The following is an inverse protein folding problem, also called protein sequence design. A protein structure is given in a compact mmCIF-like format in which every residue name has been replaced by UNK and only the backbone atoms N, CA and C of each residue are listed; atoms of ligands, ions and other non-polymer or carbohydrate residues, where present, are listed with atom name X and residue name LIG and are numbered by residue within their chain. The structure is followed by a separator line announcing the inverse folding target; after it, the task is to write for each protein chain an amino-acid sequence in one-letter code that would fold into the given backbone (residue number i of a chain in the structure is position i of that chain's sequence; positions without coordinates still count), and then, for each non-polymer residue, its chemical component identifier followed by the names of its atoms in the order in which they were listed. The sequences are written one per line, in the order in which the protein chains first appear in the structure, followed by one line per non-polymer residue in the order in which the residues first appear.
data_IF_773133420052
#
_entry.id   IF_773133420052
#
_cell.length_a   1.000
_cell.length_b   1.000
_cell.length_c   1.000
_cell.angle_alpha   90.00
_cell.angle_beta   90.00
_cell.angle_gamma   90.00
#
_symmetry.space_group_name_H-M   'P 1'
#
loop_
_entity.id
_entity.type
_entity.pdbx_description
1 polymer ?
#
# COMPACT_ATOMS: atom_id res chain seq x y z
N UNK A 1 10.91 3.17 20.72
CA UNK A 1 10.47 3.67 19.91
C UNK A 1 9.16 2.75 19.77
N UNK A 2 7.83 3.53 18.78
CA UNK A 2 6.75 2.53 18.58
C UNK A 2 7.35 1.57 17.12
N UNK A 3 7.39 0.39 17.21
CA UNK A 3 7.30 -0.16 16.11
C UNK A 3 6.00 0.03 15.03
N UNK A 4 6.59 -0.20 13.92
CA UNK A 4 5.77 -0.48 12.73
C UNK A 4 4.93 -1.44 12.47
N UNK A 5 3.75 -1.74 12.95
CA UNK A 5 3.00 -3.20 12.72
C UNK A 5 2.68 -3.13 10.95
N UNK A 6 3.06 -4.00 10.30
CA UNK A 6 3.10 -4.43 9.24
C UNK A 6 2.20 -5.66 8.59
N UNK A 7 1.14 -5.62 7.90
CA UNK A 7 0.74 -6.77 7.11
C UNK A 7 1.31 -7.01 5.89
N UNK A 8 1.72 -8.36 5.85
CA UNK A 8 1.31 -8.97 4.65
C UNK A 8 1.24 -10.25 3.91
N UNK A 9 -0.23 -9.92 2.95
CA UNK A 9 -1.06 -10.43 2.55
C UNK A 9 -0.56 -12.16 1.43
N UNK A 10 -0.34 -12.91 2.07
CA UNK A 10 0.94 -13.93 0.98
C UNK A 10 -0.88 -15.04 0.52
N UNK A 11 -0.09 -15.31 -0.71
CA UNK A 11 -0.64 -16.51 -1.43
C UNK A 11 0.52 -17.53 -1.82
N UNK A 12 1.41 -17.28 -1.06
CA UNK A 12 2.84 -18.28 -0.83
C UNK A 12 3.77 -17.89 -2.41
N UNK A 13 3.47 -16.72 -3.19
CA UNK A 13 4.04 -16.62 -4.39
C UNK A 13 5.29 -15.77 -4.50
N UNK A 14 6.34 -15.45 -5.54
CA UNK A 14 7.81 -14.64 -5.60
C UNK A 14 6.98 -13.42 -4.88
N UNK A 15 5.89 -13.30 -5.46
CA UNK A 15 5.01 -11.86 -5.43
C UNK A 15 5.33 -11.26 -3.81
N UNK A 16 4.89 -11.99 -3.02
CA UNK A 16 4.91 -12.38 -1.36
C UNK A 16 5.93 -12.05 -1.01
N UNK A 17 6.99 -13.08 -1.26
CA UNK A 17 8.13 -12.61 -1.06
C UNK A 17 8.83 -11.82 -1.05
N UNK A 18 8.32 -10.70 -2.03
CA UNK A 18 9.04 -9.54 -2.47
C UNK A 18 8.69 -8.52 -1.49
N UNK A 19 7.19 -8.81 -1.04
CA UNK A 19 6.86 -7.88 -0.17
C UNK A 19 7.75 -8.05 1.26
N UNK A 20 8.10 -9.32 1.64
CA UNK A 20 8.80 -9.20 2.65
C UNK A 20 10.00 -9.04 2.56
N UNK A 21 10.60 -9.28 1.70
CA UNK A 21 12.34 -8.76 1.56
C UNK A 21 11.97 -7.29 1.07
N UNK A 22 11.56 -6.61 1.08
CA UNK A 22 11.30 -5.01 0.94
C UNK A 22 11.35 -4.69 2.49
N UNK A 23 10.04 -5.27 3.71
CA UNK A 23 9.97 -5.25 4.69
C UNK A 23 11.04 -5.47 5.67
N UNK A 24 12.11 -6.56 5.42
CA UNK A 24 13.38 -6.79 6.14
C UNK A 24 14.44 -5.63 5.85
N UNK A 25 14.23 -5.22 3.99
CA UNK A 25 14.71 -3.82 4.20
C UNK A 25 14.67 -2.54 4.81
N UNK A 26 13.20 -2.41 5.34
CA UNK A 26 13.01 -0.96 6.21
C UNK A 26 13.50 -1.63 7.51
N UNK A 27 13.57 -2.96 7.50
CA UNK A 27 13.55 -3.34 9.04
C UNK A 27 15.45 -2.70 9.71
N UNK A 28 15.91 -2.47 8.61
CA UNK A 28 17.24 -2.31 8.83
C UNK A 28 17.63 -0.70 9.40
N UNK A 29 16.65 0.01 9.48
CA UNK A 29 16.01 1.31 10.33
C UNK A 29 15.12 1.56 10.85
N UNK A 30 14.51 0.57 11.22
CA UNK A 30 12.66 1.01 11.99
C UNK A 30 12.36 -0.26 12.32
N UNK A 31 12.08 -0.27 13.85
CA UNK A 31 11.35 -1.83 14.29
C UNK A 31 10.01 -2.27 13.69
N UNK A 32 10.24 -3.12 13.34
CA UNK A 32 9.03 -3.76 12.58
C UNK A 32 8.36 -4.88 12.99
N UNK A 33 7.04 -5.11 13.25
CA UNK A 33 6.27 -6.10 13.48
C UNK A 33 5.44 -6.86 12.33
N UNK A 34 6.19 -7.74 11.87
CA UNK A 34 5.90 -8.54 10.41
C UNK A 34 4.41 -9.61 10.74
N UNK A 35 3.50 -9.21 10.26
CA UNK A 35 1.78 -10.27 10.15
C UNK A 35 2.17 -10.97 8.82
N UNK A 36 2.34 -12.27 8.40
CA UNK A 36 1.51 -12.77 7.30
C UNK A 36 0.35 -12.97 7.24
N UNK A 37 -0.56 -12.68 6.58
CA UNK A 37 -2.22 -13.03 6.49
C UNK A 37 -2.32 -13.97 5.23
N UNK A 38 -2.40 -15.23 5.48
CA UNK A 38 -3.30 -15.94 3.99
C UNK A 38 -4.65 -16.03 4.22
N UNK A 39 -5.24 -15.67 3.31
CA UNK A 39 -6.87 -15.75 2.69
C UNK A 39 -7.36 -17.07 2.14
N UNK A 40 -7.78 -18.07 3.07
CA UNK A 40 -8.26 -19.12 2.25
C UNK A 40 -9.79 -18.53 1.75
N UNK A 41 -9.65 -18.33 0.33
CA UNK A 41 -10.84 -18.51 -0.50
C UNK A 41 -11.63 -19.23 -0.10
N UNK A 42 -12.90 -18.95 -0.06
CA UNK A 42 -14.28 -19.82 0.32
C UNK A 42 -15.41 -19.08 0.08
N UNK A 43 -16.72 -19.29 -0.52
CA UNK A 43 -17.68 -18.77 -0.75
C UNK A 43 -18.45 -18.47 0.54
N UNK A 44 -19.27 -17.27 1.35
CA UNK A 44 -19.85 -16.58 2.07
C UNK A 44 -20.83 -17.41 3.42
N UNK A 45 -21.21 -18.84 2.88
CA UNK A 45 -21.57 -19.49 3.49
C UNK A 45 -20.82 -20.31 3.88
N UNK A 46 -19.22 -20.44 4.04
CA UNK A 46 -18.44 -20.69 4.92
C UNK A 46 -17.64 -20.00 5.94
N UNK A 47 -17.94 -20.53 7.11
CA UNK A 47 -17.32 -19.44 8.22
C UNK A 47 -16.27 -20.54 9.11
N UNK A 48 -15.67 -20.17 10.02
CA UNK A 48 -14.87 -20.54 10.58
C UNK A 48 -15.06 -20.09 12.22
N UNK A 49 -15.39 -20.92 13.06
CA UNK A 49 -15.80 -20.59 14.11
C UNK A 49 -14.46 -20.65 15.51
N UNK A 50 -14.63 -19.83 16.35
CA UNK A 50 -13.39 -19.37 17.22
C UNK A 50 -12.31 -20.76 17.67
N UNK A 51 -12.90 -21.96 17.43
CA UNK A 51 -12.23 -23.00 17.91
C UNK A 51 -11.35 -24.05 16.60
N UNK A 52 -11.44 -22.80 15.24
CA UNK A 52 -11.14 -23.23 14.23
C UNK A 52 -12.48 -24.40 13.36
N UNK A 53 -13.40 -24.50 13.90
CA UNK A 53 -14.02 -25.71 13.10
C UNK A 53 -15.08 -24.88 11.98
N UNK A 54 -15.29 -25.79 11.16
CA UNK A 54 -15.78 -25.24 9.72
C UNK A 54 -17.36 -25.27 9.92
N UNK A 55 -18.19 -24.20 9.68
CA UNK A 55 -19.31 -24.36 9.49
C UNK A 55 -19.87 -24.00 7.96
N UNK A 56 -21.10 -24.77 7.31
CA UNK A 56 -21.03 -24.41 6.36
C UNK A 56 -22.86 -24.81 6.24
N UNK A 57 -23.53 -23.51 5.44
CA UNK A 57 -24.52 -23.48 4.75
C UNK A 57 -24.71 -23.93 2.99
N UNK A 58 -25.32 -24.47 3.40
CA UNK A 58 -25.61 -25.43 1.99
C UNK A 58 -24.40 -26.43 1.29
N UNK A 59 -24.27 -27.21 -0.24
CA UNK A 59 -23.59 -28.03 -0.92
C UNK A 59 -22.19 -27.69 -1.23
N UNK A 60 -21.56 -27.63 0.08
CA UNK A 60 -19.89 -27.44 0.12
C UNK A 60 -19.55 -29.01 0.60
N UNK A 61 -18.96 -29.13 0.16
CA UNK A 61 -17.34 -30.22 -0.07
C UNK A 61 -16.41 -29.54 1.43
N UNK A 62 -17.22 -29.95 2.84
CA UNK A 62 -16.39 -29.49 4.17
C UNK A 62 -14.98 -30.24 4.15
N UNK A 63 -14.28 -31.50 3.20
CA UNK A 63 -13.24 -32.03 3.55
C UNK A 63 -12.56 -31.40 2.48
N UNK A 64 -12.79 -31.02 1.27
CA UNK A 64 -12.03 -30.11 0.51
C UNK A 64 -11.84 -28.71 1.23
N UNK A 65 -12.72 -28.23 2.11
CA UNK A 65 -12.29 -27.20 2.56
C UNK A 65 -11.24 -27.11 3.82
N UNK A 66 -11.71 -28.32 4.25
CA UNK A 66 -10.61 -28.70 5.73
C UNK A 66 -8.93 -29.07 5.04
N UNK A 67 -9.06 -29.52 3.78
CA UNK A 67 -7.92 -30.26 3.35
C UNK A 67 -6.74 -28.77 2.73
N UNK A 68 -7.76 -27.48 2.51
CA UNK A 68 -6.88 -26.54 2.07
C UNK A 68 -6.72 -25.82 2.92
N UNK A 69 -7.52 -25.64 4.52
CA UNK A 69 -7.00 -25.02 4.95
C UNK A 69 -5.63 -25.71 6.25
N UNK A 70 -5.85 -27.35 5.98
CA UNK A 70 -4.10 -27.87 6.26
C UNK A 70 -3.01 -27.40 5.81
N UNK A 71 -3.53 -27.54 4.39
CA UNK A 71 -2.02 -27.05 3.62
C UNK A 71 -1.81 -25.81 3.46
N UNK A 72 -2.70 -24.90 3.99
CA UNK A 72 -2.70 -23.66 3.84
C UNK A 72 -1.98 -23.01 5.38
N UNK A 73 -2.04 -23.81 6.64
CA UNK A 73 -1.56 -24.36 7.75
C UNK A 73 -0.21 -24.38 7.92
N UNK A 74 0.40 -25.42 7.20
CA UNK A 74 1.34 -26.38 6.96
C UNK A 74 2.43 -25.06 6.27
N UNK A 75 1.73 -24.05 5.14
CA UNK A 75 2.43 -23.45 4.51
C UNK A 75 2.96 -22.00 5.29
N UNK A 76 1.82 -21.66 6.27
CA UNK A 76 2.05 -20.97 7.12
C UNK A 76 3.50 -20.69 8.21
N UNK A 77 3.41 -22.22 8.53
CA UNK A 77 4.45 -22.88 9.14
C UNK A 77 5.79 -23.00 8.98
N UNK A 78 6.28 -23.46 7.39
CA UNK A 78 6.90 -23.52 6.92
C UNK A 78 7.28 -22.07 6.50
N UNK A 79 6.78 -20.64 5.96
CA UNK A 79 7.18 -19.63 6.56
C UNK A 79 7.90 -18.74 7.78
N UNK A 80 7.31 -19.20 8.87
CA UNK A 80 7.60 -19.46 10.24
C UNK A 80 8.56 -19.68 10.25
N UNK A 81 9.49 -21.32 9.92
CA UNK A 81 10.16 -21.98 10.08
C UNK A 81 11.59 -21.06 9.08
N UNK A 82 10.81 -20.69 8.15
CA UNK A 82 11.89 -19.90 6.98
C UNK A 82 12.57 -18.54 7.81
N UNK A 83 11.21 -17.92 8.36
CA UNK A 83 11.59 -16.20 8.52
C UNK A 83 11.60 -16.13 9.71
N UNK A 84 11.59 -16.78 10.68
CA UNK A 84 12.35 -17.31 12.10
C UNK A 84 11.10 -16.61 12.95
N UNK A 85 10.83 -17.29 14.11
CA UNK A 85 9.47 -16.93 15.33
C UNK A 85 9.41 -15.52 15.36
N UNK A 86 10.02 -14.39 15.39
CA UNK A 86 9.15 -12.82 14.97
C UNK A 86 8.59 -12.86 14.38
N UNK A 87 8.43 -13.32 13.31
CA UNK A 87 7.05 -13.02 11.92
C UNK A 87 6.06 -13.65 12.48
N UNK A 88 4.75 -13.48 12.41
CA UNK A 88 3.50 -14.40 13.07
C UNK A 88 2.71 -14.05 12.09
N UNK A 89 1.88 -15.55 12.06
CA UNK A 89 1.30 -15.94 10.65
C UNK A 89 -0.46 -15.91 11.17
N UNK A 90 -1.19 -15.16 10.25
CA UNK A 90 -2.45 -15.62 10.58
C UNK A 90 -3.35 -16.41 8.87
N UNK A 91 -4.35 -17.32 9.54
CA UNK A 91 -5.23 -17.58 8.37
C UNK A 91 -6.96 -17.38 8.86
N UNK A 92 -6.99 -16.94 7.39
CA UNK A 92 -8.73 -16.34 7.42
C UNK A 92 -9.42 -17.06 6.37
N UNK A 93 -10.55 -17.45 6.63
CA UNK A 93 -11.78 -17.95 5.81
C UNK A 93 -12.55 -17.03 5.04
N UNK A 94 -13.02 -16.41 3.56
CA UNK A 94 -13.32 -15.66 3.10
C UNK A 94 -13.04 -15.16 1.92
N UNK A 95 -14.07 -13.83 1.50
CA UNK A 95 -13.09 -13.23 -0.15
C UNK A 95 -11.88 -12.28 0.32
N UNK A 96 -10.67 -13.04 -0.26
CA UNK A 96 -9.81 -12.49 -0.67
C UNK A 96 -9.48 -10.91 -0.04
N UNK A 97 -9.98 -9.90 -1.10
CA UNK A 97 -10.08 -8.16 -0.61
C UNK A 97 -10.46 -8.06 0.57
N UNK A 98 -12.03 -8.54 1.04
CA UNK A 98 -12.64 -8.07 1.85
C UNK A 98 -12.14 -8.74 3.42
N UNK A 99 -11.62 -10.08 3.18
CA UNK A 99 -10.62 -10.25 4.52
C UNK A 99 -9.52 -9.74 5.00
N UNK A 100 -8.90 -9.22 4.15
CA UNK A 100 -7.65 -8.37 4.10
C UNK A 100 -8.15 -7.17 4.80
N UNK A 101 -8.62 -6.29 4.25
CA UNK A 101 -9.25 -5.16 4.22
C UNK A 101 -9.74 -4.98 6.17
N UNK A 102 -10.93 -5.83 6.17
CA UNK A 102 -11.29 -6.36 7.33
C UNK A 102 -10.54 -6.58 8.54
N UNK A 103 -9.66 -7.90 8.24
CA UNK A 103 -8.10 -8.10 9.49
C UNK A 103 -7.31 -6.58 9.57
N UNK A 104 -6.97 -6.03 8.34
CA UNK A 104 -5.83 -4.42 8.49
C UNK A 104 -6.39 -3.28 9.70
N UNK A 105 -7.73 -3.38 9.25
CA UNK A 105 -8.60 -2.06 9.96
C UNK A 105 -8.49 -2.61 11.74
N UNK A 106 -9.64 -4.40 11.75
CA UNK A 106 -9.65 -4.48 13.00
C UNK A 106 -8.42 -4.81 13.43
N UNK A 107 -7.41 -4.92 13.44
CA UNK A 107 -5.88 -5.22 14.12
C UNK A 107 -5.54 -4.04 14.13
N UNK A 108 -5.59 -3.05 13.53
CA UNK A 108 -4.91 -1.60 13.70
C UNK A 108 -3.01 -1.88 12.97
N UNK A 109 -3.29 -2.20 11.59
CA UNK A 109 -2.22 -2.10 11.14
C UNK A 109 -1.43 -0.72 10.53
N UNK A 110 -0.20 -0.80 10.63
CA UNK A 110 0.19 1.05 10.45
C UNK A 110 0.16 1.03 8.22
N UNK A 111 0.29 -0.58 8.01
CA UNK A 111 0.93 -0.69 6.65
C UNK A 111 0.66 -2.13 6.30
N UNK A 112 -0.10 -2.08 4.91
CA UNK A 112 0.03 -3.53 4.52
C UNK A 112 1.09 -2.90 2.94
N UNK A 113 1.87 -4.11 2.97
CA UNK A 113 2.75 -4.44 1.87
C UNK A 113 2.56 -5.73 0.80
N UNK A 114 2.12 -5.26 -0.29
CA UNK A 114 1.56 -6.21 -1.62
C UNK A 114 3.18 -6.46 -2.86
N UNK A 115 2.85 -7.26 -3.01
CA UNK A 115 3.89 -7.22 -4.40
C UNK A 115 2.74 -7.56 -5.50
N UNK A 116 2.87 -7.38 -6.73
CA UNK A 116 2.01 -6.93 -7.88
C UNK A 116 2.82 -8.19 -8.70
N UNK A 117 2.15 -8.15 -10.14
CA UNK A 117 2.74 -9.21 -10.70
C UNK A 117 2.97 -8.09 -12.20
N UNK A 118 2.20 -6.62 -12.10
CA UNK A 118 2.56 -5.52 -13.11
C UNK A 118 1.48 -6.21 -14.40
N UNK A 119 1.48 -5.22 -15.10
CA UNK A 119 0.67 -5.30 -16.54
C UNK A 119 1.27 -6.40 -17.62
N UNK A 120 2.59 -6.93 -17.21
CA UNK A 120 3.65 -7.80 -17.98
C UNK A 120 2.94 -9.01 -17.49
N UNK A 121 1.83 -9.48 -16.41
CA UNK A 121 1.61 -11.21 -15.97
C UNK A 121 0.46 -11.15 -16.45
N UNK A 122 0.15 -12.25 -17.22
CA UNK A 122 -1.34 -12.63 -17.65
C UNK A 122 -2.20 -11.66 -17.98
N UNK A 123 -3.35 -12.19 -19.31
CA UNK A 123 -4.23 -11.42 -19.61
C UNK A 123 -5.63 -11.63 -18.84
N UNK A 124 -5.33 -10.82 -17.62
CA UNK A 124 -6.34 -10.92 -16.79
C UNK A 124 -7.42 -9.73 -16.82
N UNK A 125 -8.33 -9.99 -17.64
CA UNK A 125 -9.78 -9.57 -17.90
C UNK A 125 -9.95 -8.49 -16.48
N UNK A 126 -10.44 -7.42 -16.90
CA UNK A 126 -11.28 -6.25 -16.46
C UNK A 126 -12.11 -6.11 -15.03
N UNK A 127 -11.07 -7.33 -13.93
CA UNK A 127 -11.77 -6.64 -12.21
C UNK A 127 -9.88 -6.59 -12.20
N UNK A 128 -9.83 -5.23 -11.56
CA UNK A 128 -8.70 -4.76 -11.24
C UNK A 128 -7.84 -5.54 -10.22
N UNK A 129 -6.12 -5.95 -10.53
CA UNK A 129 -5.97 -6.66 -9.61
C UNK A 129 -6.30 -6.51 -7.93
N UNK A 130 -6.19 -7.79 -7.36
CA UNK A 130 -6.68 -7.71 -5.63
C UNK A 130 -5.71 -5.99 -5.23
N UNK A 131 -4.63 -6.39 -5.50
CA UNK A 131 -3.75 -4.55 -5.30
C UNK A 131 -4.55 -3.89 -5.72
N UNK A 132 -5.01 -3.16 -6.78
CA UNK A 132 -5.56 -2.51 -6.79
C UNK A 132 -7.06 -1.85 -6.04
N UNK A 133 -7.79 -3.33 -5.91
CA UNK A 133 -9.00 -2.99 -4.99
C UNK A 133 -8.49 -2.61 -3.29
N UNK A 134 -7.62 -3.29 -2.95
CA UNK A 134 -7.28 -2.73 -1.75
C UNK A 134 -6.32 -1.45 -1.66
N UNK A 135 -5.81 -1.16 -2.58
CA UNK A 135 -5.33 0.10 -2.95
C UNK A 135 -6.91 1.35 -2.94
N UNK A 136 -7.46 0.95 -3.54
CA UNK A 136 -8.62 1.51 -3.80
C UNK A 136 -9.65 1.85 -2.17
N UNK A 137 -9.77 0.85 -1.47
CA UNK A 137 -10.84 0.63 -0.36
C UNK A 137 -10.39 0.73 0.83
N UNK A 138 -8.65 0.50 1.02
CA UNK A 138 -8.07 0.43 2.12
C UNK A 138 -7.64 1.31 2.87
N UNK A 139 -8.49 1.56 4.12
CA UNK A 139 -7.74 2.54 5.15
C UNK A 139 -6.52 2.69 5.61
N UNK A 140 -5.85 0.99 5.62
CA UNK A 140 -4.37 1.68 6.24
C UNK A 140 -3.80 1.56 4.90
N UNK A 141 -2.61 2.26 4.54
CA UNK A 141 -1.75 2.09 3.96
C UNK A 141 -1.33 1.06 3.15
N UNK A 142 -1.25 1.29 1.58
CA UNK A 142 -0.95 0.43 0.69
C UNK A 142 0.77 0.26 0.76
N UNK A 143 1.75 -0.56 0.58
CA UNK A 143 2.65 0.11 0.00
C UNK A 143 2.86 -1.10 -1.18
N UNK A 144 3.04 -0.85 -2.53
CA UNK A 144 3.23 -2.30 -3.69
C UNK A 144 4.35 -1.89 -4.35
N UNK A 145 5.02 -3.21 -4.87
CA UNK A 145 5.73 -3.31 -5.00
C UNK A 145 5.91 -4.47 -6.50
N UNK A 146 6.28 -4.35 -7.77
CA UNK A 146 6.59 -4.98 -8.64
C UNK A 146 7.62 -6.33 -8.52
N UNK A 147 8.70 -5.91 -8.41
CA UNK A 147 9.84 -6.81 -8.00
C UNK A 147 10.62 -6.81 -6.98
N UNK A 148 11.57 -7.60 -6.62
CA UNK A 148 12.26 -7.32 -5.14
C UNK A 148 13.22 -5.93 -5.35
N UNK A 149 13.16 -5.66 -4.19
CA UNK A 149 13.43 -4.11 -3.99
C UNK A 149 14.37 -4.13 -2.49
N UNK A 150 15.06 -5.54 -2.43
CA UNK A 150 15.63 -5.81 -0.97
C UNK A 150 17.42 -4.39 -1.08
N UNK A 151 17.79 -4.48 -2.49
CA UNK A 151 18.79 -3.76 -2.79
C UNK A 151 18.50 -2.32 -2.70
N UNK A 152 17.46 -1.92 -2.46
CA UNK A 152 16.65 -0.40 -2.89
C UNK A 152 17.31 0.26 -1.51
N UNK A 153 18.27 1.14 -1.72
CA UNK A 153 18.57 2.40 -0.79
C UNK A 153 17.05 3.70 -0.70
N UNK A 154 16.86 3.93 0.27
CA UNK A 154 15.72 5.07 0.05
C UNK A 154 16.00 6.80 0.25
N UNK A 155 16.73 7.30 -0.75
CA UNK A 155 17.58 8.14 -0.72
C UNK A 155 16.88 9.50 -1.26
N UNK A 156 15.74 9.49 -2.05
CA UNK A 156 14.72 9.91 -2.52
C UNK A 156 13.14 9.65 -2.19
N UNK A 157 12.46 10.54 -1.78
CA UNK A 157 10.70 10.20 -1.55
C UNK A 157 10.45 11.19 -2.29
N UNK A 158 9.35 11.21 -3.08
CA UNK A 158 8.36 11.68 -3.77
C UNK A 158 6.78 11.86 -2.82
N UNK A 159 6.71 13.12 -2.49
CA UNK A 159 5.07 12.87 -2.19
C UNK A 159 3.87 13.51 -3.07
N UNK A 160 3.36 12.79 -3.87
CA UNK A 160 2.68 13.54 -5.01
C UNK A 160 0.95 13.69 -4.22
N UNK A 161 1.09 15.24 -4.37
CA UNK A 161 -0.80 15.77 -3.54
C UNK A 161 -0.99 16.63 -4.34
N UNK A 162 -2.48 17.59 -4.11
CA UNK A 162 -2.94 18.81 -4.06
C UNK A 162 -2.67 19.89 -3.35
N UNK A 163 -1.59 19.12 -2.20
CA UNK A 163 -1.51 20.33 -1.03
C UNK A 163 -2.63 21.57 -0.45
N UNK A 164 -4.32 21.46 -1.45
CA UNK A 164 -4.62 21.95 -0.48
C UNK A 164 -5.87 21.84 1.03
N UNK A 165 -5.73 20.29 1.53
CA UNK A 165 -5.90 20.23 2.46
C UNK A 165 -4.28 19.97 3.16
N UNK A 166 -4.13 20.82 4.53
CA UNK A 166 -2.91 20.44 5.45
C UNK A 166 -2.77 19.57 5.72
N UNK A 167 -4.05 19.13 6.36
CA UNK A 167 -3.83 17.94 7.50
C UNK A 167 -4.25 16.60 7.13
N UNK A 168 -2.75 15.52 6.83
CA UNK A 168 -3.09 14.54 6.18
C UNK A 168 -2.90 13.44 7.35
N UNK A 169 -4.11 12.99 7.61
CA UNK A 169 -4.70 12.00 9.14
C UNK A 169 -3.51 10.79 9.00
N UNK A 170 -3.14 10.40 7.53
CA UNK A 170 -2.11 9.70 7.66
C UNK A 170 -0.55 9.94 7.52
N UNK A 171 -0.33 10.99 7.87
CA UNK A 171 1.00 11.83 7.84
C UNK A 171 1.94 10.91 9.29
N UNK A 172 1.75 10.05 9.87
CA UNK A 172 2.20 9.10 10.70
C UNK A 172 2.97 8.00 10.32
N UNK A 173 2.52 7.56 9.07
CA UNK A 173 3.46 6.58 8.33
C UNK A 173 4.61 7.41 7.61
N UNK A 174 4.51 8.11 7.08
CA UNK A 174 5.32 8.97 6.02
C UNK A 174 6.36 9.85 7.14
N UNK A 175 6.29 10.23 8.12
CA UNK A 175 7.15 11.12 8.63
C UNK A 175 7.87 10.08 9.64
N UNK A 176 7.21 8.48 10.02
CA UNK A 176 7.96 7.85 11.08
C UNK A 176 9.27 7.10 9.71
N UNK A 177 8.43 7.25 8.29
CA UNK A 177 9.68 6.55 7.56
C UNK A 177 10.85 7.83 7.27
N UNK A 178 10.08 9.14 7.35
CA UNK A 178 11.33 10.32 7.16
C UNK A 178 12.52 10.11 8.31
N UNK A 179 12.02 9.79 8.72
CA UNK A 179 12.61 10.14 10.52
C UNK A 179 13.60 8.57 10.19
N UNK A 180 13.32 7.60 9.70
CA UNK A 180 14.09 6.38 10.33
C UNK A 180 15.26 6.22 8.78
N UNK A 181 15.12 6.82 7.95
CA UNK A 181 15.65 7.03 6.40
C UNK A 181 16.72 8.22 6.14
N UNK A 182 15.99 9.12 6.53
CA UNK A 182 16.92 10.51 6.22
C UNK A 182 16.45 10.72 4.92
N UNK A 183 15.90 10.54 4.60
CA UNK A 183 15.64 10.78 2.59
C UNK A 183 15.44 12.32 2.32
N UNK A 184 16.31 12.80 1.02
CA UNK A 184 15.70 14.01 0.36
C UNK A 184 14.16 13.86 0.17
N UNK A 185 13.23 15.27 0.64
CA UNK A 185 11.99 15.36 0.14
C UNK A 185 11.66 15.80 -0.77
N UNK A 186 10.77 15.40 -1.65
CA UNK A 186 9.78 16.07 -2.80
C UNK A 186 8.79 16.18 -2.35
N UNK A 187 8.25 17.24 -2.70
CA UNK A 187 6.62 18.00 -2.67
C UNK A 187 6.32 17.76 -4.39
N UNK A 188 5.57 16.82 -4.94
CA UNK A 188 4.89 17.45 -6.20
C UNK A 188 3.48 17.53 -6.62
N UNK A 189 2.67 18.52 -7.00
CA UNK A 189 1.90 18.97 -7.72
C UNK A 189 1.59 18.38 -9.09
N UNK A 190 0.64 17.86 -9.68
CA UNK A 190 0.36 18.40 -11.36
C UNK A 190 -0.74 18.70 -11.17
N UNK A 191 -0.66 19.65 -12.18
CA UNK A 191 -2.23 19.65 -12.99
C UNK A 191 -2.20 19.67 -14.55
N UNK A 192 -3.49 19.49 -14.54
CA UNK A 192 -3.58 18.82 -16.12
C UNK A 192 -4.58 19.95 -16.43
N UNK A 193 -4.52 20.33 -17.99
CA UNK A 193 -4.99 21.33 -18.69
C UNK A 193 -4.74 23.07 -19.26
N UNK A 194 -5.19 23.89 -19.85
CA UNK A 194 -4.94 24.77 -20.45
C UNK A 194 -4.51 26.14 -19.26
N UNK A 195 -5.30 26.31 -18.10
CA UNK A 195 -5.18 26.79 -17.13
C UNK A 195 -3.88 26.28 -15.97
N UNK A 196 -2.95 26.82 -15.95
CA UNK A 196 -2.21 25.92 -15.09
C UNK A 196 -2.27 26.55 -13.50
N UNK A 197 -1.67 26.04 -12.39
CA UNK A 197 -2.24 26.74 -11.06
C UNK A 197 -0.61 27.54 -11.13
N UNK A 198 -0.89 28.36 -10.20
CA UNK A 198 0.25 29.69 -9.96
C UNK A 198 0.73 28.68 -8.79
N UNK A 199 1.95 28.73 -9.31
CA UNK A 199 3.35 28.31 -8.55
C UNK A 199 3.11 29.00 -7.15
N UNK A 200 3.09 30.22 -7.05
CA UNK A 200 3.16 31.23 -5.84
C UNK A 200 2.35 30.37 -4.62
N UNK A 201 1.03 30.44 -5.15
CA UNK A 201 0.06 29.88 -4.58
C UNK A 201 0.01 28.10 -4.25
N UNK A 202 0.81 27.61 -5.01
CA UNK A 202 0.89 25.68 -5.29
C UNK A 202 2.38 25.85 -3.85
N UNK A 203 3.29 26.21 -4.01
CA UNK A 203 4.39 26.68 -3.33
C UNK A 203 4.17 26.95 -1.57
N UNK A 204 3.01 28.15 -1.74
CA UNK A 204 2.96 28.49 -0.49
C UNK A 204 1.61 27.63 0.39
N UNK A 205 0.99 26.57 -0.66
CA UNK A 205 0.01 25.46 0.07
C UNK A 205 1.21 24.37 0.69
N UNK A 206 2.10 24.17 -0.29
CA UNK A 206 3.37 23.08 0.17
C UNK A 206 4.11 23.47 1.65
N UNK A 207 4.44 24.93 1.70
CA UNK A 207 5.26 25.30 2.81
C UNK A 207 4.30 25.21 3.73
N UNK A 208 2.87 25.80 3.74
CA UNK A 208 2.21 25.22 4.78
C UNK A 208 2.25 23.70 5.46
N UNK A 209 2.09 23.12 4.68
CA UNK A 209 1.80 21.14 4.80
C UNK A 209 2.93 21.05 5.31
N UNK A 210 3.89 21.31 5.04
CA UNK A 210 5.07 21.39 5.30
C UNK A 210 5.72 21.28 6.85
N UNK A 211 5.48 22.89 7.62
CA UNK A 211 5.30 23.60 8.84
C UNK A 211 4.38 22.76 9.40
N UNK A 212 3.15 22.33 9.47
CA UNK A 212 2.48 21.43 10.04
C UNK A 212 2.59 19.87 10.75
N UNK A 213 3.62 19.87 9.67
CA UNK A 213 3.73 18.30 9.66
C UNK A 213 5.32 18.04 10.26
N UNK A 214 5.88 19.26 10.29
CA UNK A 214 7.28 19.30 11.08
C UNK A 214 8.58 18.57 9.99
N UNK A 215 8.08 19.10 8.68
CA UNK A 215 9.14 18.67 7.49
C UNK A 215 9.78 19.66 7.50
N UNK A 216 11.20 19.38 7.03
CA UNK A 216 12.36 20.16 7.05
C UNK A 216 13.24 19.92 5.81
N UNK A 217 14.01 20.63 5.07
CA UNK A 217 14.53 19.95 3.90
C UNK A 217 13.84 19.29 3.06
N UNK A 218 13.03 20.38 2.17
CA UNK A 218 12.14 19.95 0.73
C UNK A 218 12.31 20.51 0.09
N UNK A 219 11.90 19.93 -1.15
CA UNK A 219 11.89 20.51 -2.91
C UNK A 219 10.62 20.76 -3.33
N UNK A 220 9.56 21.96 -3.77
CA UNK A 220 8.86 21.89 -4.31
C UNK A 220 9.29 21.46 -5.91
N UNK A 221 7.88 21.05 -6.40
CA UNK A 221 7.45 21.02 -7.74
C UNK A 221 6.58 21.21 -8.19
N UNK A 222 6.13 21.57 -9.44
CA UNK A 222 4.43 21.90 -10.07
C UNK A 222 5.14 21.31 -11.26
N UNK A 223 4.40 20.84 -11.89
CA UNK A 223 4.51 20.44 -13.06
C UNK A 223 2.85 20.51 -13.93
N UNK A 224 3.23 20.40 -14.79
CA UNK A 224 1.58 20.59 -16.15
C UNK A 224 2.00 19.36 -16.81
N UNK A 225 0.77 18.51 -16.65
CA UNK A 225 0.43 16.97 -17.74
C UNK A 225 -0.37 17.00 -17.95
N UNK A 226 -0.84 15.84 -19.03
CA UNK A 226 -2.01 15.32 -19.30
C UNK A 226 -2.87 14.53 -18.37
N UNK A 227 -2.03 14.13 -17.13
CA UNK A 227 -2.71 13.59 -15.99
C UNK A 227 -1.79 13.23 -14.80
N UNK A 228 -2.36 12.76 -13.25
CA UNK A 228 -1.33 12.95 -12.78
C UNK A 228 -0.54 11.46 -13.08
N UNK A 229 -0.75 10.55 -13.07
CA UNK A 229 -0.28 9.31 -13.98
C UNK A 229 0.94 9.43 -14.71
N UNK A 230 0.86 10.21 -15.91
CA UNK A 230 1.86 10.73 -16.96
C UNK A 230 2.76 11.51 -16.25
N UNK A 231 2.29 12.34 -15.65
CA UNK A 231 3.03 13.56 -14.16
C UNK A 231 3.69 12.78 -13.32
N UNK A 232 3.29 11.86 -12.89
CA UNK A 232 4.74 10.90 -12.06
C UNK A 232 5.18 10.51 -13.34
N UNK A 233 4.77 9.84 -13.97
CA UNK A 233 5.83 8.65 -14.51
C UNK A 233 7.37 10.19 -15.13
N UNK A 234 6.78 11.24 -15.96
CA UNK A 234 7.63 11.97 -16.43
C UNK A 234 8.59 12.84 -15.07
N UNK A 235 7.96 12.86 -14.26
CA UNK A 235 8.60 12.99 -13.01
C UNK A 235 9.63 12.53 -12.55
N UNK A 236 9.15 11.04 -12.45
CA UNK A 236 10.25 9.74 -12.27
C UNK A 236 11.34 9.36 -13.09
N UNK A 237 11.22 9.74 -14.34
CA UNK A 237 12.38 9.70 -15.30
C UNK A 237 13.33 10.75 -15.04
N UNK A 238 13.16 11.90 -15.07
CA UNK A 238 14.06 12.82 -14.55
C UNK A 238 14.65 13.19 -13.57
N UNK A 239 13.57 13.01 -12.05
CA UNK A 239 14.61 12.31 -10.86
C UNK A 239 15.08 11.10 -10.49
N UNK A 240 14.46 10.33 -10.72
CA UNK A 240 14.61 9.27 -10.02
C UNK A 240 14.26 8.81 -9.00
N UNK A 241 12.76 8.72 -8.14
CA UNK A 241 12.33 8.69 -6.98
C UNK A 241 12.66 7.50 -6.58
N UNK A 242 13.13 7.16 -5.39
CA UNK A 242 13.13 5.74 -4.80
C UNK A 242 11.57 5.56 -3.63
N UNK A 243 11.17 6.14 -3.11
CA UNK A 243 9.80 5.84 -2.68
C UNK A 243 8.68 6.80 -3.25
N UNK A 244 7.22 6.18 -3.48
CA UNK A 244 6.38 7.38 -4.17
C UNK A 244 5.44 7.53 -3.44
N UNK A 245 4.77 8.55 -2.40
CA UNK A 245 3.34 8.25 -1.59
C UNK A 245 2.46 8.98 -2.45
N UNK A 246 1.53 8.61 -2.98
CA UNK A 246 0.66 9.23 -3.85
C UNK A 246 -1.21 9.24 -2.60
N UNK A 247 -1.56 10.20 -3.03
CA UNK A 247 -3.07 10.15 -1.65
C UNK A 247 -4.29 10.30 -2.86
N UNK A 248 -4.86 8.77 -1.96
CA UNK A 248 -6.05 8.29 -2.72
C UNK A 248 -7.20 8.90 -1.91
N UNK A 249 -8.10 10.15 -3.09
CA UNK A 249 -9.73 10.46 -2.32
C UNK A 249 -10.42 9.60 -2.17
N UNK A 250 -11.21 9.44 -1.29
CA UNK A 250 -12.24 8.55 -0.93
C UNK A 250 -13.27 9.42 -1.60
N UNK A 251 -14.65 8.75 -2.45
CA UNK A 251 -15.42 9.64 -2.58
C UNK A 251 -15.57 10.98 -3.33
N UNK A 252 -15.15 11.31 -4.66
CA UNK A 252 -15.24 12.60 -4.93
C UNK A 252 -14.64 12.93 -6.63
N UNK A 253 -13.37 12.24 -6.28
CA UNK A 253 -12.57 12.53 -7.64
C UNK A 253 -12.18 11.27 -8.54
N UNK A 254 -13.06 10.67 -9.28
CA UNK A 254 -12.80 9.93 -10.56
C UNK A 254 -11.20 9.87 -10.95
N UNK A 255 -10.87 10.78 -11.25
CA UNK A 255 -9.40 10.84 -11.72
C UNK A 255 -8.24 10.20 -10.65
N UNK A 256 -8.17 10.38 -9.55
CA UNK A 256 -6.81 10.39 -8.53
C UNK A 256 -6.80 8.45 -8.59
N UNK A 257 -8.39 8.03 -8.39
CA UNK A 257 -7.79 6.76 -8.12
C UNK A 257 -7.29 5.83 -9.32
N UNK A 258 -8.15 6.39 -10.28
CA UNK A 258 -7.50 5.75 -12.00
C UNK A 258 -6.04 5.98 -11.90
N UNK A 259 -5.40 6.85 -11.81
CA UNK A 259 -4.03 7.35 -12.03
C UNK A 259 -2.91 6.22 -10.70
N UNK A 260 -3.59 6.15 -9.60
CA UNK A 260 -2.86 4.91 -8.99
C UNK A 260 -3.07 3.80 -9.27
N UNK A 261 -4.23 3.19 -9.19
CA UNK A 261 -4.34 1.97 -9.65
C UNK A 261 -3.25 1.37 -11.31
N UNK A 262 -3.32 2.18 -12.20
CA UNK A 262 -2.34 2.60 -13.13
C UNK A 262 -0.87 2.24 -12.65
N UNK A 263 -0.21 3.65 -11.78
CA UNK A 263 0.91 3.46 -11.29
C UNK A 263 1.32 2.48 -10.58
N UNK A 264 0.74 2.06 -9.97
CA UNK A 264 0.99 0.66 -9.64
C UNK A 264 1.15 -1.13 -10.42
N UNK A 265 0.37 -0.50 -11.62
CA UNK A 265 1.00 -1.93 -12.76
C UNK A 265 1.68 -1.35 -13.90
N UNK A 266 2.53 -0.27 -13.59
CA UNK A 266 3.05 0.53 -14.41
C UNK A 266 4.35 1.20 -14.32
N UNK A 267 4.83 1.49 -13.06
CA UNK A 267 5.55 2.16 -12.53
C UNK A 267 6.68 0.73 -11.39
N UNK A 268 7.81 0.67 -12.13
CA UNK A 268 8.68 0.02 -11.35
C UNK A 268 9.36 0.54 -9.70
N UNK A 269 8.52 1.32 -9.57
CA UNK A 269 8.97 1.77 -7.96
C UNK A 269 7.97 1.31 -7.07
N UNK A 270 8.64 1.09 -5.77
CA UNK A 270 7.24 1.23 -4.30
C UNK A 270 6.76 2.13 -4.21
N UNK A 271 5.45 2.13 -4.02
CA UNK A 271 4.46 3.01 -4.44
C UNK A 271 3.26 2.78 -2.98
N UNK A 272 2.95 4.45 -2.28
CA UNK A 272 2.65 3.88 -1.07
C UNK A 272 1.72 4.91 -1.39
N UNK A 273 0.32 3.59 -1.11
CA UNK A 273 -0.65 4.75 -1.58
C UNK A 273 -1.93 4.54 -0.07
N UNK A 274 -2.60 5.99 0.17
CA UNK A 274 -3.34 6.21 1.36
C UNK A 274 -3.93 7.09 0.83
N UNK A 275 -5.36 6.86 2.34
CA UNK A 275 -6.14 7.56 1.42
C UNK A 275 -6.37 8.65 2.32
N UNK A 276 -6.59 9.84 1.81
CA UNK A 276 -7.18 11.52 2.04
C UNK A 276 -8.47 11.66 2.75
N UNK A 277 -8.70 11.71 3.65
CA UNK A 277 -10.13 11.94 4.12
C UNK A 277 -9.95 13.43 4.05
N UNK A 278 -11.75 13.09 2.96
CA UNK A 278 -11.86 14.66 2.88
C UNK A 278 -12.31 15.42 4.51
N UNK A 279 -11.95 15.55 4.67
CA UNK A 279 -12.96 16.66 6.17
C UNK A 279 -13.37 17.73 5.30
N UNK A 280 -14.19 17.65 4.99
CA UNK A 280 -15.23 18.89 4.65
C UNK A 280 -16.01 19.04 5.97
N UNK A 281 -15.43 20.39 6.66
CA UNK A 281 -16.22 20.93 7.34
C UNK A 281 -16.44 22.00 7.10
N UNK A 282 -17.27 22.05 5.85
CA UNK A 282 -17.20 24.12 5.74
C UNK A 282 -17.83 24.21 7.09
#
# INVERSE_FOLDING_TARGET
MESLKILIPTDFSVQAEYAYLMVKKMEEKTAIEVHFLHVLAVPDTVTMDANGEIQTCGEIDVNYVLTQKEIAERKLSDLKSLYGNQVQTHLVLGKTTDAILKFSELNHFDLIVMGTKGAWGLKETLSGSETQIIARKSKTPLLSLMCDRSDLNIQNILLVHNFRNPVLEDSKLLLKLIKAFGPKRHFLQITSGKVGADYSTVEANMKKFAALNNITDYKCHLINDKDVENGVIHFNQMNNMDLIFIGTHGKGGMFHQSATEKLINHLFKPIISFHLSENIKA
#
